data_IF_873350117602
#
_entry.id   IF_873350117602
#
_cell.length_a   1.000
_cell.length_b   1.000
_cell.length_c   1.000
_cell.angle_alpha   90.00
_cell.angle_beta   90.00
_cell.angle_gamma   90.00
#
_symmetry.space_group_name_H-M   'P 1'
#
loop_
_entity.id
_entity.type
_entity.pdbx_description
1 polymer ?
#
# COMPACT_ATOMS: atom_id res chain seq x y z
N UNK A 1 -15.91 -5.99 -21.36
CA UNK A 1 -15.02 -6.95 -20.68
C UNK A 1 -15.53 -6.61 -19.47
N UNK A 2 -15.23 -8.06 -18.67
CA UNK A 2 -15.68 -8.25 -17.17
C UNK A 2 -14.96 -7.38 -16.67
N UNK A 3 -15.44 -6.54 -15.21
CA UNK A 3 -14.72 -5.74 -14.06
C UNK A 3 -15.68 -6.16 -13.11
N UNK A 4 -15.17 -6.14 -11.98
CA UNK A 4 -15.46 -5.47 -10.68
C UNK A 4 -16.28 -4.42 -10.19
N UNK A 5 -17.90 -4.06 -10.04
CA UNK A 5 -18.35 -3.34 -10.00
C UNK A 5 -18.55 -2.65 -8.77
N UNK A 6 -18.14 -1.41 -8.04
CA UNK A 6 -19.28 -1.16 -7.00
C UNK A 6 -20.45 -0.98 -6.87
N UNK A 7 -21.01 -1.54 -5.97
CA UNK A 7 -22.91 -1.77 -5.85
C UNK A 7 -23.21 -0.66 -6.00
N UNK A 8 -24.83 -0.35 -6.54
CA UNK A 8 -25.18 0.81 -6.05
C UNK A 8 -25.55 1.42 -5.34
N UNK A 9 -25.91 0.07 -3.86
CA UNK A 9 -25.93 0.51 -2.56
C UNK A 9 -24.72 0.76 -2.10
N UNK A 10 -23.73 0.49 -2.29
CA UNK A 10 -22.79 0.74 -1.57
C UNK A 10 -22.45 -0.23 -0.49
N UNK A 11 -22.21 -1.16 -0.33
CA UNK A 11 -22.81 -2.34 0.63
C UNK A 11 -21.26 -3.07 1.19
N UNK A 12 -20.58 -2.45 0.84
CA UNK A 12 -19.18 -3.12 0.72
C UNK A 12 -18.53 -4.19 -0.01
N UNK A 13 -19.35 -4.75 -1.13
CA UNK A 13 -19.55 -5.56 -2.53
C UNK A 13 -19.96 -5.28 -3.81
N UNK A 14 -19.27 -6.29 -4.45
CA UNK A 14 -19.02 -5.67 -5.85
C UNK A 14 -20.06 -6.90 -6.72
N UNK A 15 -20.93 -6.26 -8.00
CA UNK A 15 -20.88 -6.81 -9.02
C UNK A 15 -19.77 -6.81 -9.74
N UNK A 16 -20.01 -8.15 -10.46
CA UNK A 16 -18.84 -8.46 -11.58
C UNK A 16 -20.38 -8.73 -12.92
N UNK A 17 -19.72 -7.55 -14.09
CA UNK A 17 -20.20 -7.46 -15.19
C UNK A 17 -19.98 -7.15 -16.30
N UNK A 18 -20.62 -6.79 -17.40
CA UNK A 18 -19.85 -6.58 -18.69
C UNK A 18 -19.75 -5.01 -18.43
N UNK A 19 -18.82 -4.37 -19.15
CA UNK A 19 -18.48 -2.87 -18.95
C UNK A 19 -18.28 -3.24 -20.44
N UNK A 20 -18.05 -1.73 -21.03
CA UNK A 20 -17.75 -0.62 -22.07
C UNK A 20 -16.42 -0.26 -22.20
N UNK A 21 -15.42 0.03 -22.79
CA UNK A 21 -14.30 1.06 -22.52
C UNK A 21 -14.48 2.06 -23.47
N UNK A 22 -14.27 3.53 -22.88
CA UNK A 22 -14.55 4.30 -23.69
C UNK A 22 -12.95 4.61 -24.91
N UNK A 23 -13.36 5.26 -25.69
CA UNK A 23 -11.69 5.66 -26.86
C UNK A 23 -10.74 6.35 -25.35
N UNK A 24 -9.67 6.01 -26.36
CA UNK A 24 -8.49 7.12 -25.98
C UNK A 24 -8.09 8.07 -25.91
N UNK A 25 -8.12 9.21 -24.82
CA UNK A 25 -7.78 10.31 -25.29
C UNK A 25 -6.14 10.45 -25.25
N UNK A 26 -5.64 11.90 -25.89
CA UNK A 26 -4.16 12.19 -25.60
C UNK A 26 -3.37 11.98 -24.91
N UNK A 27 -2.33 11.42 -24.45
CA UNK A 27 -1.92 10.89 -23.14
C UNK A 27 -2.16 9.58 -22.39
N UNK A 28 -3.27 9.06 -23.25
CA UNK A 28 -3.50 7.66 -22.55
C UNK A 28 -2.91 6.71 -22.86
N UNK A 29 -2.78 5.51 -22.36
CA UNK A 29 -3.06 3.93 -22.95
C UNK A 29 -3.67 2.93 -22.86
N UNK A 30 -3.83 2.08 -22.88
CA UNK A 30 -4.80 0.75 -22.80
C UNK A 30 -3.94 -0.55 -22.30
N UNK A 31 -4.11 -0.81 -21.21
CA UNK A 31 -3.46 -1.24 -20.56
C UNK A 31 -4.23 -2.87 -20.24
N UNK A 32 -3.98 -3.95 -20.29
CA UNK A 32 -4.33 -5.72 -20.62
C UNK A 32 -4.02 -6.50 -19.29
N UNK A 33 -5.15 -6.02 -18.29
CA UNK A 33 -4.45 -6.47 -16.86
C UNK A 33 -4.29 -7.88 -16.75
N UNK A 34 -2.78 -8.36 -16.60
CA UNK A 34 -2.41 -9.78 -16.22
C UNK A 34 -3.48 -9.71 -14.59
N UNK A 35 -2.74 -9.07 -14.07
CA UNK A 35 -3.44 -9.52 -12.37
C UNK A 35 -3.48 -8.09 -11.40
N UNK A 36 -4.76 -7.97 -10.61
CA UNK A 36 -4.80 -7.08 -9.72
C UNK A 36 -5.43 -7.54 -8.53
N UNK A 37 -4.28 -7.12 -7.45
CA UNK A 37 -4.37 -7.02 -6.09
C UNK A 37 -5.75 -6.44 -5.09
N UNK A 38 -6.38 -7.27 -4.30
CA UNK A 38 -7.62 -6.73 -3.33
C UNK A 38 -7.15 -5.99 -2.08
N UNK A 39 -7.32 -4.65 -2.04
CA UNK A 39 -6.65 -4.40 -0.82
C UNK A 39 -7.90 -3.52 0.16
N UNK A 40 -7.82 -3.29 1.59
CA UNK A 40 -8.92 -3.08 2.26
C UNK A 40 -9.13 -1.69 2.09
N UNK A 41 -9.01 -0.60 1.17
CA UNK A 41 -8.99 0.26 0.96
C UNK A 41 -9.87 0.33 -0.47
N UNK A 42 -10.29 -0.88 -1.21
CA UNK A 42 -11.17 -1.60 -1.90
C UNK A 42 -12.72 -1.50 -1.50
N UNK A 43 -12.53 -2.04 -0.13
CA UNK A 43 -13.31 -2.43 1.11
C UNK A 43 -13.96 -1.25 0.83
N UNK A 44 -13.35 -0.46 1.74
CA UNK A 44 -13.54 0.85 1.83
C UNK A 44 -14.32 1.57 1.13
N UNK A 45 -13.96 1.85 -0.31
CA UNK A 45 -14.22 2.48 -1.62
C UNK A 45 -15.90 2.02 -1.99
N UNK A 46 -15.99 0.62 -1.99
CA UNK A 46 -16.96 -0.73 -1.84
C UNK A 46 -18.12 -0.21 -0.99
N UNK A 47 -17.69 0.47 0.16
CA UNK A 47 -18.89 0.42 1.54
C UNK A 47 -18.66 2.25 1.36
N UNK A 48 -18.50 3.16 0.61
CA UNK A 48 -18.81 4.48 0.31
C UNK A 48 -18.40 5.22 1.93
N UNK A 49 -16.91 4.86 2.45
CA UNK A 49 -16.30 5.36 3.30
C UNK A 49 -15.68 6.64 2.97
N UNK A 50 -14.75 6.90 1.96
CA UNK A 50 -14.72 8.01 1.23
C UNK A 50 -15.28 8.96 1.01
N UNK A 51 -16.46 8.44 0.54
CA UNK A 51 -17.72 8.72 -0.41
C UNK A 51 -18.61 7.78 -1.31
N UNK A 52 -19.59 8.12 -1.70
CA UNK A 52 -20.36 7.01 -2.34
C UNK A 52 -19.40 6.93 -3.65
N UNK A 53 -19.35 6.19 -4.66
CA UNK A 53 -18.79 5.70 -6.04
C UNK A 53 -19.48 4.34 -6.34
N UNK A 54 -20.56 4.21 -6.78
CA UNK A 54 -21.63 3.19 -7.25
C UNK A 54 -21.11 3.34 -8.76
N UNK A 55 -21.04 2.29 -9.36
CA UNK A 55 -20.19 1.72 -10.59
C UNK A 55 -19.28 1.98 -11.31
N UNK A 56 -18.19 2.51 -10.15
CA UNK A 56 -17.23 2.75 -10.25
C UNK A 56 -16.28 1.40 -10.10
N UNK A 57 -14.97 0.91 -11.22
CA UNK A 57 -14.68 -0.47 -11.39
C UNK A 57 -13.45 0.32 -10.48
N UNK A 58 -13.56 -1.02 -9.25
CA UNK A 58 -11.89 -0.71 -8.31
C UNK A 58 -10.94 -1.45 -8.68
N UNK A 59 -10.13 -1.66 -8.08
CA UNK A 59 -8.63 -1.81 -7.95
C UNK A 59 -7.45 -0.78 -8.25
N UNK A 60 -6.25 -1.00 -7.26
CA UNK A 60 -5.42 0.06 -7.48
C UNK A 60 -3.76 -0.81 -7.33
N UNK A 61 -4.29 -2.04 -7.31
CA UNK A 61 -3.05 -3.10 -7.09
C UNK A 61 -2.89 -3.79 -8.36
N UNK A 62 -3.14 -3.19 -9.93
CA UNK A 62 -3.16 -3.60 -11.38
C UNK A 62 -1.78 -3.74 -11.59
N UNK A 63 -1.32 -4.98 -12.37
CA UNK A 63 -0.42 -4.72 -12.97
C UNK A 63 -0.43 -5.39 -14.53
N UNK A 64 -0.37 -4.73 -15.51
CA UNK A 64 -0.61 -5.54 -17.14
C UNK A 64 0.45 -4.94 -18.16
N UNK A 65 -0.31 -5.44 -19.45
CA UNK A 65 0.66 -4.63 -20.51
C UNK A 65 -0.14 -4.17 -21.66
N UNK A 66 0.78 -2.82 -22.00
CA UNK A 66 0.33 -1.82 -22.66
C UNK A 66 -0.03 -2.79 -23.86
N UNK A 67 -1.40 -2.42 -24.24
CA UNK A 67 -1.93 -2.89 -25.68
C UNK A 67 -2.06 -2.40 -26.71
N UNK A 68 -2.75 -1.02 -26.81
CA UNK A 68 -3.15 0.40 -27.22
C UNK A 68 -1.98 1.57 -26.47
N UNK A 69 -1.70 3.02 -27.76
CA UNK A 69 -1.32 3.88 -27.23
C UNK A 69 -2.38 4.64 -27.64
N UNK A 70 -2.46 6.05 -26.75
CA UNK A 70 -3.03 7.05 -27.58
C UNK A 70 -2.22 7.88 -28.15
N UNK A 71 -2.80 9.32 -29.24
CA UNK A 71 -2.02 10.04 -29.97
C UNK A 71 -1.46 11.05 -28.52
N UNK A 72 -0.17 11.89 -28.84
CA UNK A 72 1.12 11.89 -28.01
C UNK A 72 1.52 11.30 -27.22
N UNK A 73 1.63 10.03 -26.79
CA UNK A 73 2.35 9.38 -25.74
C UNK A 73 3.53 9.02 -25.93
N UNK A 74 4.32 9.41 -25.31
CA UNK A 74 6.14 9.15 -25.34
C UNK A 74 7.02 8.36 -24.41
N UNK A 75 5.91 8.11 -23.04
CA UNK A 75 6.52 7.52 -22.16
C UNK A 75 6.38 5.76 -22.04
N UNK A 76 5.67 5.34 -22.77
CA UNK A 76 5.27 4.31 -22.90
C UNK A 76 5.31 3.24 -24.59
N UNK A 77 5.53 2.24 -24.71
CA UNK A 77 5.33 1.95 -26.00
C UNK A 77 4.38 0.06 -25.86
N UNK A 78 3.96 -0.33 -26.93
CA UNK A 78 3.24 -1.79 -26.81
C UNK A 78 4.09 -2.48 -26.18
N UNK A 79 3.37 -3.36 -25.43
CA UNK A 79 3.97 -4.94 -24.59
C UNK A 79 4.93 -3.84 -23.39
N UNK A 80 5.34 -2.93 -22.92
CA UNK A 80 5.07 -2.19 -22.01
C UNK A 80 4.49 -2.67 -20.27
N UNK A 81 5.28 -3.44 -19.59
CA UNK A 81 4.47 -4.25 -18.70
C UNK A 81 4.43 -3.06 -17.49
N UNK A 82 3.25 -2.01 -17.29
CA UNK A 82 3.19 -1.70 -16.23
C UNK A 82 2.17 -1.48 -15.19
N UNK A 83 1.91 -0.79 -13.86
CA UNK A 83 1.35 -0.86 -12.39
C UNK A 83 0.04 0.11 -12.88
N UNK A 84 -0.96 -0.03 -12.69
CA UNK A 84 -1.88 1.24 -11.91
C UNK A 84 -2.47 1.15 -10.82
N UNK A 85 -1.76 2.02 -10.01
CA UNK A 85 -1.07 2.34 -8.62
C UNK A 85 -2.68 3.23 -8.25
N UNK A 86 -2.79 3.21 -6.98
CA UNK A 86 -3.87 4.36 -6.22
C UNK A 86 -3.45 5.92 -6.72
N UNK A 87 -1.97 5.62 -6.17
CA UNK A 87 -1.87 7.67 -6.99
C UNK A 87 -1.55 7.26 -8.68
N UNK A 88 -2.99 7.81 -9.27
CA UNK A 88 -3.29 7.60 -10.71
C UNK A 88 -3.15 8.67 -11.97
N UNK A 89 -2.80 9.89 -11.12
CA UNK A 89 -2.18 11.25 -12.03
C UNK A 89 -2.38 12.24 -10.76
N UNK A 90 -1.54 12.87 -11.03
CA UNK A 90 -1.53 14.46 -10.33
C UNK A 90 -1.86 15.22 -11.37
N UNK A 91 -1.53 17.21 -11.16
CA UNK A 91 -1.99 17.98 -12.10
C UNK A 91 -0.68 18.65 -12.93
N UNK A 92 0.47 18.20 -12.36
CA UNK A 92 2.09 17.94 -13.10
C UNK A 92 2.67 19.11 -12.56
N UNK A 93 1.81 20.02 -12.02
CA UNK A 93 2.32 21.79 -11.84
C UNK A 93 2.10 22.57 -10.95
N UNK A 94 1.67 22.07 -9.61
CA UNK A 94 1.22 22.49 -8.33
C UNK A 94 2.73 22.37 -7.79
N UNK A 95 2.54 23.15 -6.54
CA UNK A 95 3.65 22.92 -6.25
C UNK A 95 4.39 21.28 -5.49
N UNK A 96 2.74 20.92 -5.01
CA UNK A 96 3.22 19.31 -4.52
C UNK A 96 3.99 18.62 -5.91
N UNK A 97 3.16 18.33 -7.12
CA UNK A 97 3.53 17.64 -8.23
C UNK A 97 5.39 18.02 -8.63
N UNK A 98 5.56 19.70 -8.44
CA UNK A 98 6.94 20.09 -8.92
C UNK A 98 8.35 19.66 -8.50
N UNK A 99 7.51 19.52 -6.74
CA UNK A 99 8.70 19.39 -5.74
C UNK A 99 8.91 17.51 -4.96
N UNK A 100 8.16 16.55 -5.66
CA UNK A 100 8.19 14.96 -5.55
C UNK A 100 6.98 15.09 -4.54
N UNK A 101 6.27 15.18 -4.37
CA UNK A 101 5.23 15.18 -3.19
C UNK A 101 4.10 14.87 -3.94
N UNK A 102 3.72 14.12 -5.67
CA UNK A 102 2.39 14.10 -6.06
C UNK A 102 1.07 13.74 -5.69
N UNK A 103 1.43 12.79 -4.86
CA UNK A 103 0.10 12.11 -3.87
C UNK A 103 -0.54 13.08 -3.05
N UNK A 104 0.25 14.07 -2.69
CA UNK A 104 -0.21 15.45 -2.35
C UNK A 104 -1.26 16.16 -3.23
N UNK A 105 -0.98 16.04 -4.24
CA UNK A 105 -1.78 17.13 -5.45
C UNK A 105 -3.27 16.86 -5.31
N UNK A 106 -4.04 18.43 -5.56
CA UNK A 106 -4.94 18.88 -5.02
C UNK A 106 -6.07 18.31 -6.01
N UNK A 107 -5.68 17.93 -7.03
CA UNK A 107 -6.48 17.66 -8.30
C UNK A 107 -5.78 16.11 -8.61
N UNK A 108 -5.67 15.27 -7.37
CA UNK A 108 -4.90 13.54 -7.70
C UNK A 108 -6.68 13.04 -7.70
N UNK A 109 -6.58 12.03 -9.01
CA UNK A 109 -6.84 11.12 -9.57
C UNK A 109 -6.15 9.84 -8.72
N UNK A 110 -7.37 8.89 -8.55
CA UNK A 110 -6.48 7.90 -7.17
C UNK A 110 -7.82 6.70 -8.25
N UNK A 111 -6.90 5.70 -8.57
CA UNK A 111 -7.70 4.48 -9.39
C UNK A 111 -8.32 3.29 -8.20
N UNK A 112 -9.68 3.18 -9.20
CA UNK A 112 -10.91 2.31 -8.29
C UNK A 112 -11.46 3.18 -7.48
N UNK A 113 -11.30 4.81 -7.27
CA UNK A 113 -12.02 5.51 -6.61
C UNK A 113 -12.73 6.71 -7.38
N UNK A 114 -11.81 7.62 -7.40
CA UNK A 114 -11.72 8.90 -8.17
C UNK A 114 -12.09 8.60 -9.99
N UNK A 115 -11.55 7.55 -10.65
CA UNK A 115 -11.13 7.42 -11.53
C UNK A 115 -11.44 5.24 -11.41
N UNK A 116 -11.76 5.00 -13.11
CA UNK A 116 -11.63 3.29 -13.11
C UNK A 116 -10.67 2.68 -12.85
N UNK A 117 -10.55 1.60 -11.94
CA UNK A 117 -9.30 1.07 -11.85
C UNK A 117 -9.11 -0.39 -12.51
N UNK A 118 -8.63 -1.10 -11.95
CA UNK A 118 -7.61 -2.45 -12.81
C UNK A 118 -8.87 -3.51 -12.21
N UNK A 119 -9.61 -3.47 -11.71
CA UNK A 119 -10.07 -4.67 -11.03
C UNK A 119 -11.27 -5.07 -12.53
N UNK A 120 -10.66 -5.16 -13.20
CA UNK A 120 -10.81 -5.74 -14.70
C UNK A 120 -9.92 -6.00 -15.81
N UNK A 121 -10.35 -6.95 -17.12
CA UNK A 121 -9.57 -7.39 -18.00
C UNK A 121 -8.48 -6.08 -18.48
N UNK A 122 -9.51 -4.67 -18.82
CA UNK A 122 -8.43 -3.80 -19.49
C UNK A 122 -8.74 -2.47 -18.31
N UNK A 123 -7.50 -1.48 -18.42
CA UNK A 123 -8.14 -0.62 -18.15
C UNK A 123 -6.98 0.47 -18.61
N UNK A 124 -7.85 1.76 -18.79
CA UNK A 124 -6.78 3.03 -19.27
C UNK A 124 -6.53 3.70 -18.65
N UNK A 125 -4.75 4.07 -19.00
CA UNK A 125 -3.91 4.89 -17.74
C UNK A 125 -3.52 6.35 -18.41
N UNK A 126 -3.31 6.93 -17.58
CA UNK A 126 -1.99 8.24 -18.12
C UNK A 126 -1.05 7.63 -18.16
N UNK A 127 -0.41 7.62 -19.59
CA UNK A 127 0.65 6.94 -19.77
C UNK A 127 2.23 7.74 -19.30
N UNK A 128 1.69 8.92 -18.78
CA UNK A 128 3.10 9.70 -18.31
C UNK A 128 3.21 9.56 -16.33
N UNK A 129 2.21 8.65 -15.72
CA UNK A 129 1.65 8.03 -14.54
C UNK A 129 1.95 6.67 -14.52
N UNK A 130 1.71 6.07 -15.20
CA UNK A 130 1.63 4.61 -15.16
C UNK A 130 3.59 4.23 -14.69
N UNK A 131 4.06 3.34 -14.17
CA UNK A 131 5.33 3.12 -13.68
C UNK A 131 5.38 1.63 -14.28
N UNK A 132 6.73 1.76 -14.97
CA UNK A 132 7.08 0.15 -15.72
C UNK A 132 7.62 -0.30 -14.23
N UNK A 133 6.75 -2.04 -14.30
CA UNK A 133 6.86 -3.11 -13.70
C UNK A 133 8.42 -3.67 -14.50
N UNK A 134 9.47 -3.92 -13.72
CA UNK A 134 10.96 -4.62 -14.00
C UNK A 134 10.19 -6.07 -15.01
N UNK A 135 10.53 -6.34 -16.13
CA UNK A 135 10.70 -8.11 -16.52
C UNK A 135 10.83 -9.09 -15.86
N UNK A 136 12.29 -8.68 -14.99
CA UNK A 136 12.01 -9.64 -13.77
C UNK A 136 11.84 -10.08 -12.87
N UNK A 137 10.76 -9.10 -12.34
CA UNK A 137 9.96 -9.09 -11.91
C UNK A 137 8.50 -9.63 -11.49
N UNK A 138 8.39 -11.16 -10.80
CA UNK A 138 7.16 -11.70 -10.86
C UNK A 138 5.89 -10.48 -10.67
N UNK A 139 4.97 -10.71 -11.93
CA UNK A 139 3.83 -9.67 -12.20
C UNK A 139 3.23 -10.04 -10.68
N UNK A 140 3.06 -11.19 -10.51
CA UNK A 140 1.75 -11.52 -9.34
C UNK A 140 2.33 -10.77 -7.66
N UNK A 141 3.58 -10.77 -7.55
CA UNK A 141 4.29 -9.89 -5.96
C UNK A 141 4.48 -8.19 -6.60
N UNK A 142 4.71 -8.17 -7.63
CA UNK A 142 4.67 -7.01 -8.44
C UNK A 142 3.06 -6.02 -7.75
N UNK A 143 2.11 -6.85 -7.94
CA UNK A 143 0.93 -5.94 -7.95
C UNK A 143 0.64 -5.97 -6.09
N UNK A 144 1.47 -6.56 -5.33
CA UNK A 144 1.19 -6.31 -3.57
C UNK A 144 2.59 -4.99 -3.57
N UNK A 145 3.03 -5.13 -4.59
CA UNK A 145 4.24 -3.96 -4.50
C UNK A 145 3.49 -2.41 -4.50
N UNK A 146 2.51 -2.46 -5.75
CA UNK A 146 1.94 -0.91 -6.39
C UNK A 146 1.32 -0.75 -5.25
N UNK A 147 0.84 -1.03 -3.97
CA UNK A 147 0.32 -0.63 -2.50
C UNK A 147 1.02 -0.74 -1.60
N UNK A 148 1.20 -2.17 -1.16
CA UNK A 148 1.47 -2.04 0.53
C UNK A 148 2.90 -2.17 0.18
N UNK A 149 3.57 -2.81 -0.71
CA UNK A 149 5.35 -2.46 -1.06
C UNK A 149 5.86 -0.85 -0.82
N UNK A 150 5.17 -0.28 -1.80
CA UNK A 150 5.00 1.25 -1.90
C UNK A 150 5.01 1.67 -0.58
N UNK A 151 3.97 1.47 -0.22
CA UNK A 151 3.26 2.59 1.08
C UNK A 151 4.30 2.40 1.90
N UNK A 152 5.14 0.42 2.61
CA UNK A 152 5.81 0.69 3.88
C UNK A 152 6.82 0.90 3.40
N UNK A 153 7.72 1.21 2.25
CA UNK A 153 8.76 1.52 1.63
C UNK A 153 9.13 3.45 2.17
N UNK A 154 7.96 3.88 1.39
CA UNK A 154 8.02 4.99 1.71
C UNK A 154 7.88 5.67 2.62
N UNK A 155 7.08 4.92 3.28
CA UNK A 155 7.13 5.13 5.23
C UNK A 155 8.41 5.09 5.58
N UNK A 156 9.16 4.23 6.04
CA UNK A 156 10.54 3.82 6.43
C UNK A 156 11.37 4.85 5.89
N UNK A 157 11.45 5.42 4.74
CA UNK A 157 11.66 6.51 4.03
C UNK A 157 11.55 7.72 4.27
N UNK A 158 10.66 8.12 4.95
CA UNK A 158 10.10 9.09 5.25
C UNK A 158 10.34 9.13 6.83
N UNK A 159 10.51 7.95 7.49
CA UNK A 159 11.16 7.96 8.90
C UNK A 159 12.83 8.33 9.12
N UNK A 160 13.28 8.52 7.97
CA UNK A 160 14.71 8.99 7.88
C UNK A 160 15.61 8.03 8.80
N UNK A 161 15.37 6.79 8.88
CA UNK A 161 15.87 5.43 10.07
C UNK A 161 17.19 5.69 9.22
N UNK A 162 18.45 5.47 9.95
CA UNK A 162 19.82 5.07 9.36
C UNK A 162 19.99 3.49 9.61
N UNK A 163 21.31 3.38 8.87
CA UNK A 163 21.93 1.97 9.21
C UNK A 163 22.09 1.71 11.05
N UNK A 164 21.74 0.36 11.20
CA UNK A 164 21.99 0.43 12.42
C UNK A 164 21.10 0.95 13.92
N UNK A 165 20.39 1.53 13.17
CA UNK A 165 19.42 2.34 14.43
C UNK A 165 18.09 1.69 14.68
N UNK A 166 17.25 1.48 15.36
CA UNK A 166 15.61 0.79 16.26
C UNK A 166 14.59 1.50 15.04
N UNK A 167 14.00 0.78 14.93
CA UNK A 167 12.62 0.75 14.20
C UNK A 167 11.53 0.11 14.63
N UNK A 168 10.64 0.81 15.21
CA UNK A 168 9.58 -0.07 15.39
C UNK A 168 8.05 -0.11 14.15
N UNK A 169 7.67 -1.39 14.33
CA UNK A 169 6.39 -1.54 13.11
C UNK A 169 5.19 -1.94 13.85
N UNK A 170 4.33 -1.06 14.31
CA UNK A 170 3.22 -1.36 14.71
C UNK A 170 2.27 -2.14 13.81
N UNK A 171 1.53 -3.04 13.84
CA UNK A 171 0.94 -4.38 13.10
C UNK A 171 1.93 -5.02 12.50
N UNK A 172 1.66 -6.22 12.50
CA UNK A 172 2.23 -7.34 12.00
C UNK A 172 1.89 -7.89 10.93
N UNK A 173 0.71 -7.43 10.07
CA UNK A 173 -0.13 -8.01 8.91
C UNK A 173 0.69 -7.61 7.49
N UNK A 174 -0.06 -7.64 6.56
CA UNK A 174 0.44 -8.00 5.20
C UNK A 174 1.50 -6.65 5.14
N UNK A 175 1.07 -5.49 5.49
CA UNK A 175 2.18 -4.10 5.53
C UNK A 175 3.28 -4.16 6.50
N UNK A 176 2.97 -4.71 7.43
CA UNK A 176 3.94 -5.23 8.69
C UNK A 176 4.78 -5.93 8.37
N UNK A 177 4.52 -6.89 7.89
CA UNK A 177 5.56 -8.39 7.06
C UNK A 177 6.54 -7.54 6.09
N UNK A 178 6.16 -6.44 4.80
CA UNK A 178 6.86 -6.33 4.27
C UNK A 178 7.85 -4.98 4.86
N UNK A 179 7.10 -4.17 5.33
CA UNK A 179 7.93 -3.08 6.28
C UNK A 179 9.12 -3.73 7.13
N UNK A 180 9.05 -4.96 7.48
CA UNK A 180 10.06 -5.42 7.80
C UNK A 180 11.22 -5.49 7.28
N UNK A 181 10.72 -6.12 6.47
CA UNK A 181 11.69 -6.69 5.21
C UNK A 181 12.60 -5.27 4.42
N UNK A 182 11.55 -4.41 4.40
CA UNK A 182 12.43 -3.01 3.79
C UNK A 182 13.17 -2.32 4.85
N UNK A 183 13.15 -2.48 6.00
CA UNK A 183 13.77 -2.01 6.96
C UNK A 183 15.08 -2.50 7.25
N UNK A 184 14.97 -4.33 7.01
CA UNK A 184 16.23 -5.04 7.17
C UNK A 184 17.17 -4.72 6.09
N UNK A 185 16.20 -5.26 4.88
CA UNK A 185 16.96 -5.82 3.77
C UNK A 185 17.42 -4.29 3.25
N UNK A 186 16.69 -2.77 3.07
CA UNK A 186 17.20 -1.89 1.98
C UNK A 186 17.35 -0.99 3.31
N UNK A 187 17.48 -0.55 4.47
CA UNK A 187 17.55 0.58 5.21
C UNK A 187 18.54 0.27 6.15
N UNK A 188 18.98 -1.33 6.61
CA UNK A 188 19.70 -2.26 7.61
C UNK A 188 19.54 -1.64 8.84
N UNK A 189 18.25 -1.03 9.14
CA UNK A 189 17.82 -0.76 10.51
C UNK A 189 17.82 -2.20 11.60
N UNK A 190 17.91 -2.05 12.61
CA UNK A 190 17.12 -3.14 13.56
C UNK A 190 16.01 -2.87 13.45
N UNK A 191 14.72 -3.54 13.81
CA UNK A 191 13.32 -3.89 13.77
C UNK A 191 13.12 -4.65 15.01
N UNK A 192 11.84 -3.67 15.64
CA UNK A 192 10.83 -4.51 16.44
C UNK A 192 9.45 -4.30 16.05
N UNK A 193 9.06 -5.61 15.62
CA UNK A 193 7.44 -5.52 15.43
C UNK A 193 6.50 -6.00 16.58
N UNK A 194 5.33 -5.14 16.59
CA UNK A 194 4.43 -5.22 17.53
C UNK A 194 3.34 -5.65 16.82
N UNK A 195 2.64 -6.85 17.80
CA UNK A 195 0.97 -7.04 17.26
C UNK A 195 0.30 -7.84 18.20
N UNK A 196 -0.85 -7.92 18.42
CA UNK A 196 -1.76 -9.24 18.99
C UNK A 196 -1.67 -10.43 18.95
N UNK A 197 -0.93 -10.90 17.79
CA UNK A 197 -1.24 -12.33 17.34
C UNK A 197 0.19 -12.92 17.30
N UNK A 198 0.31 -13.79 17.83
CA UNK A 198 1.76 -15.05 18.04
C UNK A 198 1.96 -15.33 16.85
N UNK A 199 0.81 -15.53 15.98
CA UNK A 199 1.00 -15.95 15.15
C UNK A 199 1.82 -14.89 13.44
N UNK A 200 1.25 -14.04 13.36
CA UNK A 200 1.73 -12.97 13.00
C UNK A 200 3.28 -12.40 13.21
N UNK A 201 3.49 -12.02 14.38
CA UNK A 201 4.21 -11.72 15.23
C UNK A 201 6.04 -13.10 14.79
N UNK A 202 5.40 -14.36 15.27
CA UNK A 202 6.09 -15.39 14.33
C UNK A 202 6.86 -15.29 12.80
N UNK A 203 5.59 -14.66 11.53
CA UNK A 203 5.85 -14.51 10.18
C UNK A 203 6.73 -13.41 10.12
N UNK A 204 6.11 -12.48 11.40
CA UNK A 204 7.29 -11.13 10.94
C UNK A 204 8.54 -11.79 11.86
N UNK A 205 9.17 -12.25 12.50
CA UNK A 205 10.33 -12.91 12.81
C UNK A 205 10.78 -13.56 12.59
N UNK A 206 10.15 -14.01 11.29
CA UNK A 206 10.92 -15.26 9.69
C UNK A 206 11.40 -14.42 8.76
N UNK A 207 10.46 -13.08 8.87
CA UNK A 207 10.55 -12.26 7.74
C UNK A 207 12.12 -11.58 8.00
N UNK A 208 12.55 -11.10 9.20
CA UNK A 208 14.09 -10.86 9.78
C UNK A 208 14.02 -9.69 11.06
N UNK A 209 12.59 -9.66 11.76
CA UNK A 209 12.57 -8.84 12.94
C UNK A 209 13.47 -9.26 14.05
N UNK A 210 14.21 -8.40 14.55
CA UNK A 210 15.01 -8.49 15.62
C UNK A 210 14.35 -9.03 16.75
N UNK A 211 13.49 -8.32 17.19
CA UNK A 211 12.63 -8.65 18.38
C UNK A 211 11.30 -8.41 18.05
N UNK A 212 10.51 -9.69 18.53
CA UNK A 212 8.84 -9.47 18.52
C UNK A 212 8.21 -9.51 20.03
N UNK A 213 7.19 -8.00 19.78
CA UNK A 213 6.08 -8.03 21.24
C UNK A 213 4.52 -8.07 20.71
N UNK A 214 4.71 -8.69 21.63
CA UNK A 214 2.88 -9.13 21.88
C UNK A 214 2.13 -8.22 23.14
N UNK A 215 1.69 -6.88 22.24
CA UNK A 215 0.87 -6.00 23.01
C UNK A 215 -0.42 -6.62 23.63
N UNK A 216 -1.04 -7.75 23.54
CA UNK A 216 -1.68 -8.33 24.08
C UNK A 216 -1.52 -8.91 25.50
N UNK A 217 -0.17 -8.82 25.83
CA UNK A 217 0.63 -9.76 26.89
C UNK A 217 1.36 -8.29 27.83
N UNK A 218 1.77 -7.86 27.09
CA UNK A 218 2.73 -7.06 27.75
C UNK A 218 2.69 -5.32 27.34
N UNK A 219 3.24 -4.42 27.80
CA UNK A 219 2.99 -3.31 27.97
C UNK A 219 4.29 -2.90 26.24
N UNK A 220 4.21 -2.85 25.05
CA UNK A 220 4.96 -2.63 24.15
C UNK A 220 6.06 -1.51 24.11
N UNK A 221 5.59 -0.10 24.80
CA UNK A 221 6.63 0.88 24.97
C UNK A 221 7.22 0.86 26.58
N UNK A 222 7.04 0.40 27.22
CA UNK A 222 7.67 -0.13 28.37
C UNK A 222 8.84 -0.93 28.25
N UNK A 223 8.16 -2.03 27.06
CA UNK A 223 9.40 -3.31 27.43
C UNK A 223 10.54 -2.60 26.07
N UNK A 224 10.04 -1.80 25.04
CA UNK A 224 10.98 -1.04 24.61
C UNK A 224 11.93 -0.02 24.94
N UNK A 225 11.19 1.22 26.08
CA UNK A 225 12.28 1.66 26.97
C UNK A 225 13.41 0.26 27.68
N UNK A 226 12.67 -0.40 28.31
CA UNK A 226 13.69 -1.19 29.37
C UNK A 226 14.55 -1.27 28.62
N UNK A 227 14.55 -2.08 27.14
CA UNK A 227 15.31 -2.70 26.85
C UNK A 227 16.41 -2.00 25.64
N UNK A 228 15.99 -0.80 25.10
CA UNK A 228 17.28 -0.26 24.08
C UNK A 228 17.12 1.42 24.48
N UNK A 229 15.85 1.43 25.37
CA UNK A 229 16.26 3.73 25.78
C UNK A 229 15.25 4.01 24.53
N UNK A 230 14.19 3.38 24.42
CA UNK A 230 13.37 4.01 23.23
C UNK A 230 13.92 3.69 21.42
N UNK A 231 12.87 3.47 20.36
CA UNK A 231 13.07 3.48 19.03
C UNK A 231 13.42 4.91 18.39
N UNK A 232 14.43 5.09 17.30
CA UNK A 232 14.92 6.62 16.48
C UNK A 232 13.28 6.69 15.87
N UNK A 233 12.72 5.64 15.39
CA UNK A 233 11.08 5.64 14.44
C UNK A 233 10.65 4.48 14.90
N UNK A 234 9.44 4.71 14.91
CA UNK A 234 8.22 3.64 14.47
C UNK A 234 7.14 4.12 13.68
N UNK A 235 6.58 3.20 12.83
CA UNK A 235 5.89 3.24 11.49
C UNK A 235 4.62 2.39 12.18
N UNK A 236 3.49 2.49 11.78
CA UNK A 236 2.23 2.43 12.14
C UNK A 236 1.01 1.71 10.99
N UNK A 237 1.31 0.56 10.87
CA UNK A 237 0.47 0.14 9.84
C UNK A 237 -0.78 -0.51 10.11
N UNK A 238 -1.27 -0.83 11.52
CA UNK A 238 -2.62 -1.51 12.23
C UNK A 238 -3.09 -0.42 12.36
N UNK A 239 -4.64 -0.93 12.19
CA UNK A 239 -5.55 0.02 11.95
C UNK A 239 -6.46 0.56 13.33
N UNK A 240 -5.37 -0.22 14.18
CA UNK A 240 -5.53 0.38 15.92
C UNK A 240 -5.49 1.61 16.32
N UNK A 241 -6.34 2.64 17.13
CA UNK A 241 -5.71 3.96 17.26
C UNK A 241 -5.08 3.91 18.60
N UNK A 242 -5.04 2.73 19.36
CA UNK A 242 -4.11 2.46 20.73
C UNK A 242 -2.53 2.39 20.46
N UNK A 243 -2.27 1.65 18.59
CA UNK A 243 -1.17 2.13 18.49
C UNK A 243 -0.24 3.21 18.16
N UNK A 244 -0.99 4.30 17.76
CA UNK A 244 -0.64 5.65 18.21
C UNK A 244 0.02 6.20 18.97
N UNK A 245 -0.34 5.88 20.73
CA UNK A 245 -0.22 6.14 21.84
C UNK A 245 1.00 5.25 22.56
N UNK A 246 1.19 4.13 22.35
CA UNK A 246 2.00 2.99 21.99
C UNK A 246 3.51 3.68 21.33
N UNK A 247 3.42 4.00 20.05
CA UNK A 247 4.23 4.11 19.34
C UNK A 247 4.70 5.73 19.45
N UNK A 248 4.06 6.44 20.08
CA UNK A 248 4.83 8.36 20.98
C UNK A 248 5.47 8.06 22.06
N UNK A 249 4.95 6.59 22.63
CA UNK A 249 5.40 6.07 23.78
C UNK A 249 6.99 5.51 23.63
N UNK A 250 7.01 4.47 22.55
CA UNK A 250 8.13 3.91 22.53
C UNK A 250 9.32 4.54 21.74
N UNK A 251 9.77 5.66 21.36
CA UNK A 251 10.32 6.75 20.71
C UNK A 251 11.61 7.28 21.84
N UNK A 252 12.02 7.50 20.98
CA UNK A 252 12.95 8.50 22.50
C UNK A 252 13.17 9.21 22.27
N UNK A 253 13.72 10.51 22.73
CA UNK A 253 13.89 11.74 22.22
C UNK A 253 14.62 12.18 20.84
N UNK A 254 13.82 12.99 19.95
CA UNK A 254 14.05 13.07 18.70
C UNK A 254 13.56 12.19 17.69
N UNK A 255 12.94 11.02 18.60
CA UNK A 255 11.89 10.18 17.99
C UNK A 255 11.08 10.49 16.90
N UNK A 256 10.56 9.90 15.38
CA UNK A 256 9.98 10.23 14.74
C UNK A 256 8.51 9.13 14.54
N UNK A 257 7.45 9.25 14.72
CA UNK A 257 6.31 8.29 14.62
C UNK A 257 5.73 8.59 13.05
N UNK A 258 5.88 7.78 12.46
CA UNK A 258 4.99 7.71 10.86
C UNK A 258 3.53 7.01 10.80
N UNK A 259 2.86 7.73 10.78
CA UNK A 259 1.13 7.72 10.65
C UNK A 259 0.99 7.09 8.80
N UNK A 260 0.83 6.21 8.76
CA UNK A 260 0.33 5.20 7.34
C UNK A 260 -0.93 4.38 7.05
N UNK A 261 -1.67 3.95 8.77
CA UNK A 261 -2.98 3.68 8.84
C UNK A 261 -4.07 4.55 8.81
N UNK A 262 -5.77 4.21 8.80
CA UNK A 262 -6.20 4.78 8.71
C UNK A 262 -7.37 4.35 10.07
N UNK A 263 -7.56 4.66 11.37
CA UNK A 263 -8.23 3.74 12.77
C UNK A 263 -8.79 5.22 12.48
N UNK A 264 -10.31 4.97 12.65
CA UNK A 264 -11.43 5.61 13.03
C UNK A 264 -11.19 6.32 14.56
N UNK A 265 -11.17 7.25 14.70
CA UNK A 265 -11.02 8.45 15.64
C UNK A 265 -9.99 9.35 15.76
N UNK A 266 -9.56 10.12 17.06
CA UNK A 266 -8.62 10.73 16.87
C UNK A 266 -7.01 10.57 18.05
N UNK A 267 -6.22 10.63 17.77
CA UNK A 267 -5.14 10.18 18.76
C UNK A 267 -4.85 11.40 19.90
N UNK A 268 -4.48 10.86 21.19
CA UNK A 268 -3.86 12.06 22.22
C UNK A 268 -2.28 12.34 21.70
N UNK A 269 -2.04 13.66 21.67
CA UNK A 269 -0.75 13.49 22.13
C UNK A 269 -0.38 14.54 23.31
N UNK A 270 0.55 14.21 24.18
CA UNK A 270 1.17 14.47 25.41
C UNK A 270 2.24 15.72 25.12
N UNK A 271 1.80 16.88 25.24
CA UNK A 271 2.54 18.20 24.79
C UNK A 271 3.40 18.13 25.17
N UNK A 272 3.68 18.14 26.43
CA UNK A 272 4.85 18.34 27.40
C UNK A 272 5.93 17.20 26.70
N UNK A 273 5.81 16.01 26.26
CA UNK A 273 7.02 14.81 26.24
C UNK A 273 7.16 15.34 25.09
N UNK A 274 5.74 15.64 24.02
CA UNK A 274 6.56 15.76 22.28
C UNK A 274 7.02 17.01 21.76
N UNK A 275 7.09 18.09 22.99
CA UNK A 275 8.08 19.18 22.41
C UNK A 275 9.44 19.15 23.57
N UNK A 276 9.44 18.58 24.47
CA UNK A 276 10.57 18.59 25.67
C UNK A 276 11.54 17.18 25.05
N UNK A 277 11.13 16.22 24.40
CA UNK A 277 12.19 15.06 23.51
C UNK A 277 11.75 15.72 22.50
N UNK A 278 11.26 16.91 21.64
CA UNK A 278 11.34 17.03 20.35
C UNK A 278 10.64 16.21 19.52
N UNK A 279 9.86 15.15 19.80
CA UNK A 279 9.02 14.14 19.11
C UNK A 279 8.58 14.73 18.06
N UNK A 280 8.30 14.10 16.28
CA UNK A 280 8.09 14.30 15.25
C UNK A 280 6.86 13.71 15.13
N UNK A 281 5.56 13.79 14.36
CA UNK A 281 4.46 12.77 13.80
C UNK A 281 4.12 13.32 12.74
N UNK A 282 4.66 12.47 11.78
CA UNK A 282 4.88 12.60 10.45
C UNK A 282 3.67 11.78 9.35
N UNK A 283 2.81 11.67 8.64
CA UNK A 283 2.65 10.75 7.80
C UNK A 283 3.08 10.60 6.43
N UNK A 284 2.51 9.42 5.91
CA UNK A 284 3.04 9.00 4.43
C UNK A 284 1.83 8.67 3.71
N UNK A 285 1.38 8.87 2.29
CA UNK A 285 0.38 8.55 1.49
C UNK A 285 1.14 7.79 0.50
N UNK A 286 0.88 6.67 0.42
CA UNK A 286 1.26 5.36 -0.49
C UNK A 286 2.93 5.87 -0.69
N UNK A 287 3.04 5.86 -2.02
CA UNK A 287 4.14 6.26 -2.50
C UNK A 287 4.35 7.19 -3.88
N UNK A 288 4.97 8.08 -4.45
CA UNK A 288 5.25 8.72 -5.67
C UNK A 288 5.68 7.61 -6.42
N UNK A 289 5.52 8.05 -8.22
CA UNK A 289 5.67 7.62 -8.79
C UNK A 289 7.44 6.66 -8.85
N UNK A 290 8.65 7.79 -8.24
CA UNK A 290 9.79 7.83 -8.22
C UNK A 290 9.68 6.33 -6.98
N UNK A 291 9.18 6.45 -6.11
CA UNK A 291 9.06 5.19 -5.05
C UNK A 291 8.53 4.20 -5.43
N UNK A 292 7.84 4.25 -6.30
CA UNK A 292 7.00 2.66 -6.46
C UNK A 292 8.17 2.25 -7.63
N UNK A 293 8.97 3.34 -7.96
CA UNK A 293 9.85 2.80 -9.76
C UNK A 293 10.73 2.21 -8.64
N UNK A 294 11.39 2.99 -7.47
CA UNK A 294 12.31 2.31 -6.62
C UNK A 294 11.51 1.07 -5.98
N UNK A 295 10.89 0.62 -5.62
CA UNK A 295 9.94 -0.15 -4.49
C UNK A 295 10.15 -1.72 -5.57
N UNK A 296 9.84 -1.31 -7.12
CA UNK A 296 10.21 -2.44 -8.40
C UNK A 296 11.15 -2.83 -8.25
N UNK A 297 12.59 -2.03 -8.45
CA UNK A 297 13.53 -2.86 -9.31
C UNK A 297 14.37 -3.57 -7.64
N UNK A 298 13.58 -2.63 -6.25
CA UNK A 298 14.42 -3.08 -5.15
C UNK A 298 14.09 -4.81 -4.60
N UNK A 299 12.58 -5.00 -5.33
CA UNK A 299 12.12 -6.01 -5.19
C UNK A 299 12.35 -7.35 -6.26
N UNK A 300 12.79 -6.20 -7.52
CA UNK A 300 12.93 -7.58 -8.07
C UNK A 300 14.32 -7.92 -8.15
N UNK A 301 15.45 -7.11 -7.48
CA UNK A 301 16.77 -7.34 -6.62
C UNK A 301 16.75 -8.42 -5.43
N UNK A 302 15.15 -8.49 -5.12
CA UNK A 302 15.39 -9.93 -4.04
C UNK A 302 15.30 -9.21 -2.63
N UNK A 303 15.01 -7.75 -2.70
CA UNK A 303 14.73 -6.81 -0.89
C UNK A 303 13.92 -7.45 -0.32
N UNK A 304 12.39 -7.53 -1.12
CA UNK A 304 10.90 -8.12 -0.56
C UNK A 304 10.72 -9.41 -1.39
N UNK A 305 10.16 -10.17 -0.55
CA UNK A 305 9.75 -11.30 -0.86
C UNK A 305 8.11 -11.15 -0.46
N UNK A 306 7.27 -10.55 -1.06
CA UNK A 306 5.28 -10.43 -1.00
C UNK A 306 4.66 -12.09 -0.84
N UNK A 307 3.74 -12.45 -0.04
CA UNK A 307 3.38 -13.35 -0.09
C UNK A 307 2.22 -13.17 -0.59
N UNK A 308 1.54 -13.74 -1.69
CA UNK A 308 0.38 -13.69 -2.68
C UNK A 308 -0.01 -14.91 -2.86
N UNK A 309 -1.66 -14.84 -3.45
CA UNK A 309 -2.31 -15.86 -3.41
C UNK A 309 -3.32 -15.34 -4.99
N UNK A 310 -3.36 -16.47 -5.63
CA UNK A 310 -4.19 -16.14 -6.91
C UNK A 310 -5.45 -16.92 -6.82
N UNK A 311 -6.89 -15.92 -7.23
CA UNK A 311 -8.06 -15.97 -7.11
C UNK A 311 -8.15 -15.72 -8.78
N UNK A 312 -9.70 -16.44 -8.65
CA UNK A 312 -10.66 -15.54 -10.29
C UNK A 312 -11.13 -14.32 -9.58
N UNK A 313 -11.76 -13.84 -11.33
CA UNK A 313 -12.56 -12.39 -10.57
C UNK A 313 -14.15 -12.77 -9.93
N UNK A 314 -14.32 -14.14 -10.17
CA UNK A 314 -16.26 -14.33 -9.94
C UNK A 314 -15.91 -14.84 -8.07
N UNK A 315 -14.79 -14.83 -7.47
CA UNK A 315 -14.21 -15.29 -5.87
C UNK A 315 -14.51 -13.83 -5.53
N UNK A 316 -14.73 -12.56 -5.84
CA UNK A 316 -14.50 -11.69 -5.50
C UNK A 316 -14.84 -10.80 -4.30
N UNK A 317 -15.89 -11.14 -4.43
CA UNK A 317 -17.10 -11.49 -2.75
C UNK A 317 -16.28 -12.56 -1.60
N UNK A 318 -16.25 -13.56 -2.05
CA UNK A 318 -15.86 -14.76 -0.98
C UNK A 318 -14.35 -13.69 -0.64
N UNK A 319 -13.73 -13.43 -1.29
CA UNK A 319 -12.33 -12.86 -0.89
C UNK A 319 -12.53 -11.17 0.12
N UNK A 320 -13.88 -11.10 -0.31
CA UNK A 320 -13.84 -9.69 0.52
C UNK A 320 -14.53 -10.17 2.27
N UNK A 321 -15.01 -11.38 2.25
CA UNK A 321 -15.84 -11.86 3.09
C UNK A 321 -14.87 -12.42 4.05
N UNK A 322 -13.49 -13.31 3.43
CA UNK A 322 -12.03 -13.84 4.05
C UNK A 322 -11.33 -12.89 4.79
N UNK A 323 -11.55 -11.32 4.23
CA UNK A 323 -10.96 -10.27 4.30
C UNK A 323 -10.93 -9.54 5.47
N UNK A 324 -12.95 -9.24 5.49
CA UNK A 324 -13.24 -8.76 6.61
C UNK A 324 -13.02 -9.77 7.95
N UNK A 325 -13.12 -11.04 7.65
CA UNK A 325 -12.97 -12.09 9.09
C UNK A 325 -11.69 -12.60 9.31
N UNK A 326 -10.39 -11.65 8.83
CA UNK A 326 -9.21 -11.36 8.86
C UNK A 326 -8.69 -12.96 8.79
N UNK A 327 -8.97 -13.45 7.70
CA UNK A 327 -8.35 -15.03 7.18
C UNK A 327 -7.78 -14.73 6.41
N UNK A 328 -7.46 -14.01 5.91
CA UNK A 328 -6.06 -13.87 4.73
C UNK A 328 -4.73 -13.76 5.39
N UNK A 329 -4.01 -14.92 4.82
CA UNK A 329 -2.29 -14.75 5.01
C UNK A 329 -1.66 -13.82 3.87
N UNK A 330 -1.39 -12.85 3.72
CA UNK A 330 -0.02 -11.81 2.74
C UNK A 330 -1.60 -11.12 1.93
N UNK A 331 -1.98 -11.41 0.61
CA UNK A 331 -2.46 -10.63 -0.54
C UNK A 331 -3.05 -11.55 -1.67
N UNK A 332 -4.66 -11.14 -1.47
CA UNK A 332 -5.07 -12.11 -2.45
C UNK A 332 -5.04 -11.29 -4.03
N UNK A 333 -4.49 -11.98 -4.88
CA UNK A 333 -4.63 -11.64 -6.41
C UNK A 333 -5.79 -11.98 -7.12
N UNK A 334 -6.11 -10.99 -8.09
CA UNK A 334 -7.23 -11.36 -9.23
C UNK A 334 -6.73 -12.00 -10.68
N UNK A 335 -6.52 -13.04 -10.85
CA UNK A 335 -5.76 -13.46 -12.25
C UNK A 335 -7.28 -13.05 -13.18
N UNK A 336 -6.13 -12.42 -14.56
CA UNK A 336 -6.92 -11.84 -15.80
C UNK A 336 -6.23 -12.69 -16.36
N UNK A 337 -5.37 -13.33 -16.62
CA UNK A 337 -4.62 -13.92 -17.67
C UNK A 337 -4.92 -15.09 -18.57
N UNK A 338 -6.17 -15.91 -17.84
CA UNK A 338 -6.89 -16.92 -18.54
C UNK A 338 -8.37 -16.36 -18.56
N UNK A 339 -8.43 -15.19 -18.79
CA UNK A 339 -9.88 -14.91 -18.96
C UNK A 339 -11.12 -14.45 -17.60
N UNK A 340 -11.44 -13.16 -17.13
CA UNK A 340 -12.39 -12.64 -16.44
C UNK A 340 -13.44 -14.34 -15.96
N UNK A 341 -12.89 -15.66 -16.00
CA UNK A 341 -13.99 -16.09 -15.56
C UNK A 341 -14.13 -17.06 -14.49
#
# INVERSE_FOLDING_TARGET
MKAAVVRKNCDGYFDVKDVTLRDLKPGEALVKIEYCGLCHTDLHVAAGDFGKAPGRITGHEGVGRVVKVGPNVTSLKIGDRVSVAWFFSGCGHCEYCITGNESLCRHVENAGYTVDGAMTEYCIVKANYAVKVPENLDPIKATSVTCAGVTTYKAIKTSQIRPGQWLVIYGAGGLGNLGVQWAKNVFKAHVIAVDISDEKLQAVKEAGADMVINSAKVDPAKEIQDKIGGAQAAVITATAAICYDQALASVRAAGKVVAISLPKGNIDVPIAKTVLDGIEIVSSLVGTQQDLAEAFELTAEGAINPIVHTRKLSEINDIVDEMKNGKIVGRMVVDFTNGAN
#
